data_IF_533176433034
#
_entry.id   IF_533176433034
#
_cell.length_a   1.000
_cell.length_b   1.000
_cell.length_c   1.000
_cell.angle_alpha   90.00
_cell.angle_beta   90.00
_cell.angle_gamma   90.00
#
_symmetry.space_group_name_H-M   'P 1'
#
loop_
_entity.id
_entity.type
_entity.pdbx_description
1 polymer ?
#
# COMPACT_ATOMS: atom_id res chain seq x y z
N UNK A 1 6.22 -9.97 -10.80
CA UNK A 1 6.49 -9.80 -9.11
C UNK A 1 8.09 -10.11 -9.04
N UNK A 2 8.41 -11.02 -8.94
CA UNK A 2 9.50 -11.29 -9.03
C UNK A 2 11.05 -9.91 -9.83
N UNK A 3 10.37 -9.70 -11.45
CA UNK A 3 11.27 -9.09 -11.81
C UNK A 3 10.94 -7.66 -11.20
N UNK A 4 9.83 -6.64 -10.49
CA UNK A 4 10.04 -5.83 -10.06
C UNK A 4 11.09 -5.43 -8.73
N UNK A 5 10.80 -6.65 -7.92
CA UNK A 5 11.94 -6.75 -6.62
C UNK A 5 13.10 -7.17 -7.12
N UNK A 6 13.47 -7.70 -8.41
CA UNK A 6 14.70 -8.60 -8.77
C UNK A 6 15.40 -7.40 -8.94
N UNK A 7 14.48 -5.62 -9.72
CA UNK A 7 15.56 -4.38 -9.88
C UNK A 7 16.22 -3.89 -8.81
N UNK A 8 15.81 -4.29 -7.75
CA UNK A 8 16.42 -3.63 -6.01
C UNK A 8 17.03 -4.65 -5.40
N UNK A 9 16.92 -5.92 -5.60
CA UNK A 9 17.44 -7.10 -5.15
C UNK A 9 18.74 -7.95 -5.72
N UNK A 10 19.62 -8.17 -5.99
CA UNK A 10 20.26 -9.01 -7.20
C UNK A 10 20.39 -10.12 -6.68
N UNK A 11 19.91 -10.65 -5.53
CA UNK A 11 19.63 -12.35 -5.12
C UNK A 11 18.45 -12.49 -5.52
N UNK A 12 17.14 -11.87 -5.91
CA UNK A 12 16.24 -11.90 -6.42
C UNK A 12 16.45 -12.12 -7.78
N UNK A 13 17.09 -11.27 -8.60
CA UNK A 13 17.38 -11.46 -10.12
C UNK A 13 18.46 -12.75 -10.26
N UNK A 14 19.10 -12.79 -9.93
CA UNK A 14 19.77 -14.00 -10.13
C UNK A 14 19.16 -15.32 -10.01
N UNK A 15 18.00 -15.60 -8.95
CA UNK A 15 17.23 -16.80 -8.86
C UNK A 15 16.77 -17.05 -10.11
N UNK A 16 15.97 -16.36 -10.68
CA UNK A 16 15.08 -17.42 -11.83
C UNK A 16 16.33 -17.61 -12.95
N UNK A 17 17.86 -17.38 -12.94
CA UNK A 17 18.57 -17.60 -13.84
C UNK A 17 19.31 -19.03 -13.32
N UNK A 18 19.74 -18.81 -12.23
CA UNK A 18 21.24 -19.69 -11.00
C UNK A 18 20.20 -20.58 -10.24
N UNK A 19 19.10 -20.20 -9.86
CA UNK A 19 18.15 -21.06 -8.99
C UNK A 19 17.47 -22.37 -9.20
N UNK A 20 17.21 -23.78 -8.12
CA UNK A 20 16.43 -24.30 -8.21
C UNK A 20 14.73 -24.46 -9.16
N UNK A 21 14.82 -25.24 -10.45
CA UNK A 21 13.57 -24.83 -11.21
C UNK A 21 12.23 -25.11 -10.51
N UNK A 22 12.34 -25.97 -9.29
CA UNK A 22 11.63 -26.46 -8.63
C UNK A 22 11.07 -25.62 -6.89
N UNK A 23 11.83 -24.49 -7.05
CA UNK A 23 11.42 -23.66 -6.10
C UNK A 23 10.15 -23.26 -5.75
N UNK A 24 9.29 -23.81 -4.44
CA UNK A 24 8.02 -23.93 -4.26
C UNK A 24 7.01 -22.24 -4.03
N UNK A 25 8.12 -21.53 -3.72
CA UNK A 25 7.64 -20.20 -3.48
C UNK A 25 7.61 -19.16 -4.37
N UNK A 26 8.92 -19.43 -5.80
CA UNK A 26 8.79 -18.69 -7.40
C UNK A 26 7.86 -18.93 -8.48
N UNK A 27 6.68 -19.80 -7.57
CA UNK A 27 5.87 -20.32 -8.62
C UNK A 27 4.73 -18.70 -8.42
N UNK A 28 4.19 -18.23 -9.36
CA UNK A 28 3.74 -16.97 -9.44
C UNK A 28 2.42 -16.79 -8.79
N UNK A 29 1.57 -18.15 -8.31
CA UNK A 29 0.33 -18.73 -7.74
C UNK A 29 0.64 -18.66 -6.59
N UNK A 30 1.69 -18.57 -5.82
CA UNK A 30 2.17 -19.09 -4.55
C UNK A 30 2.64 -17.57 -4.25
N UNK A 31 3.37 -16.58 -4.76
CA UNK A 31 3.30 -15.58 -4.84
C UNK A 31 2.62 -14.46 -4.90
N UNK A 32 1.22 -14.66 -5.24
CA UNK A 32 0.04 -13.69 -5.74
C UNK A 32 -0.62 -14.08 -4.71
N UNK A 33 -0.05 -15.28 -4.10
CA UNK A 33 -1.70 -15.88 -2.96
C UNK A 33 -0.90 -15.48 -1.53
N UNK A 34 0.58 -15.32 -1.04
CA UNK A 34 1.26 -14.62 -0.08
C UNK A 34 1.31 -13.44 0.31
N UNK A 35 1.20 -12.38 -1.34
CA UNK A 35 0.51 -11.11 -1.37
C UNK A 35 -0.82 -10.96 -0.89
N UNK A 36 -1.71 -11.44 -1.35
CA UNK A 36 -3.29 -11.73 -0.96
C UNK A 36 -3.39 -11.57 0.89
N UNK A 37 -2.13 -12.36 1.12
CA UNK A 37 -2.47 -12.71 2.16
C UNK A 37 -1.93 -11.22 3.06
N UNK A 38 -0.71 -11.22 2.72
CA UNK A 38 0.02 -9.80 3.51
C UNK A 38 -0.87 -8.25 2.77
N UNK A 39 -1.30 -8.43 2.49
CA UNK A 39 -2.61 -7.57 2.03
C UNK A 39 -3.31 -7.02 2.99
N UNK A 40 -3.72 -8.47 3.13
CA UNK A 40 -4.91 -8.61 3.95
C UNK A 40 -4.50 -8.38 5.56
N UNK A 41 -3.44 -9.13 5.88
CA UNK A 41 -2.65 -8.93 7.07
C UNK A 41 -2.65 -6.51 7.41
N UNK A 42 -2.13 -6.11 6.23
CA UNK A 42 -1.70 -4.99 6.50
C UNK A 42 -2.95 -3.87 6.26
N UNK A 43 -4.32 -4.32 5.68
CA UNK A 43 -5.33 -3.74 5.78
C UNK A 43 -6.09 -3.41 6.90
N UNK A 44 -6.03 -4.83 7.88
CA UNK A 44 -6.47 -5.44 8.70
C UNK A 44 -5.92 -4.79 9.89
N UNK A 45 -4.62 -4.47 10.30
CA UNK A 45 -3.63 -4.00 11.18
C UNK A 45 -4.17 -2.21 11.05
N UNK A 46 -4.24 -1.81 9.69
CA UNK A 46 -4.40 -0.57 9.98
C UNK A 46 -6.27 -0.26 10.01
N UNK A 47 -7.18 -0.76 9.69
CA UNK A 47 -8.59 -0.87 10.11
C UNK A 47 -8.76 -1.18 11.47
N UNK A 48 -7.50 -1.71 12.59
CA UNK A 48 -7.76 -2.28 13.62
C UNK A 48 -7.17 -0.80 14.45
N UNK A 49 -5.96 -0.30 13.94
CA UNK A 49 -5.15 0.91 14.62
C UNK A 49 -6.65 2.02 14.14
N UNK A 50 -7.24 2.54 13.84
CA UNK A 50 -8.84 3.62 13.44
C UNK A 50 -9.78 3.28 14.03
N UNK A 51 -9.89 2.27 14.10
CA UNK A 51 -10.80 1.28 15.09
C UNK A 51 -10.75 1.60 16.81
N UNK A 52 -9.64 1.37 16.90
CA UNK A 52 -9.17 1.87 18.33
C UNK A 52 -8.83 3.48 18.78
N UNK A 53 -8.89 3.86 17.92
CA UNK A 53 -8.20 5.37 17.56
C UNK A 53 -9.82 6.07 18.20
N UNK A 54 -9.53 7.03 19.24
CA UNK A 54 -10.68 7.81 19.56
C UNK A 54 -11.04 9.02 18.53
N UNK A 55 -9.66 9.40 17.84
CA UNK A 55 -10.31 10.53 16.73
C UNK A 55 -9.28 10.15 15.73
N UNK A 56 -9.56 10.08 14.73
CA UNK A 56 -9.25 10.34 13.23
C UNK A 56 -9.62 11.44 12.05
N UNK A 57 -8.92 11.85 11.55
CA UNK A 57 -8.97 12.35 10.22
C UNK A 57 -8.67 11.77 8.68
N UNK A 58 -9.39 11.67 7.73
CA UNK A 58 -8.92 12.11 6.53
C UNK A 58 -8.71 13.05 5.84
N UNK A 59 -7.06 12.98 5.08
CA UNK A 59 -6.70 14.02 4.30
C UNK A 59 -6.36 13.53 2.73
N UNK A 60 -7.40 14.06 2.06
CA UNK A 60 -7.54 14.03 0.86
C UNK A 60 -6.21 14.71 0.06
N UNK A 61 -5.57 14.69 -0.94
CA UNK A 61 -5.00 15.99 -1.53
C UNK A 61 -5.33 15.51 -3.30
N UNK A 62 -5.33 16.58 -4.41
CA UNK A 62 -5.61 16.04 -5.55
C UNK A 62 -4.24 16.34 -5.89
N UNK A 63 -3.31 16.33 -7.05
CA UNK A 63 -2.10 16.37 -7.27
C UNK A 63 -2.02 15.62 -8.74
N UNK A 64 -1.29 16.68 -9.21
CA UNK A 64 -1.28 16.62 -10.69
C UNK A 64 0.13 16.26 -10.93
N UNK A 65 0.64 14.66 -11.85
CA UNK A 65 2.15 13.96 -12.19
C UNK A 65 2.37 15.18 -13.19
N UNK A 66 3.46 14.77 -13.59
CA UNK A 66 4.55 15.72 -14.41
C UNK A 66 3.73 14.75 -15.68
N UNK A 67 3.41 13.74 -16.36
CA UNK A 67 2.79 13.20 -17.12
C UNK A 67 1.05 13.33 -17.34
N UNK A 68 0.65 14.43 -16.78
CA UNK A 68 -0.65 14.86 -17.00
C UNK A 68 -1.63 14.01 -16.24
N UNK A 69 -0.74 13.27 -15.84
CA UNK A 69 -2.00 12.38 -15.20
C UNK A 69 -3.01 12.75 -13.41
N UNK A 70 -3.68 12.71 -13.00
CA UNK A 70 -4.29 13.16 -11.80
C UNK A 70 -4.40 12.13 -10.61
N UNK A 71 -3.20 12.32 -9.71
CA UNK A 71 -3.16 11.34 -8.64
C UNK A 71 -3.94 11.44 -7.90
N UNK A 72 -4.62 10.65 -6.42
CA UNK A 72 -5.29 11.18 -5.46
C UNK A 72 -4.22 10.75 -4.17
N UNK A 73 -3.73 11.17 -3.72
CA UNK A 73 -3.16 11.19 -2.29
C UNK A 73 -4.12 10.81 -1.38
N UNK A 74 -4.16 9.80 -0.36
CA UNK A 74 -5.12 9.78 0.67
C UNK A 74 -4.29 9.22 2.16
N UNK A 75 -4.44 10.12 3.25
CA UNK A 75 -3.25 9.95 4.12
C UNK A 75 -4.37 10.08 5.32
N UNK A 76 -4.26 9.44 6.08
CA UNK A 76 -5.03 9.09 7.10
C UNK A 76 -4.46 9.81 8.51
N UNK A 77 -4.63 10.51 9.45
CA UNK A 77 -4.38 10.77 10.54
C UNK A 77 -4.74 10.18 11.72
N UNK A 78 -4.82 9.53 12.51
CA UNK A 78 -5.21 9.17 13.75
C UNK A 78 -4.77 9.68 15.33
N UNK A 79 -5.29 10.02 16.71
CA UNK A 79 -4.84 10.43 17.67
C UNK A 79 -4.54 8.90 18.30
N UNK A 80 -3.84 8.48 18.70
CA UNK A 80 -2.85 7.41 19.39
C UNK A 80 -3.14 7.37 20.44
N UNK A 81 -3.05 8.11 21.19
CA UNK A 81 -2.93 8.63 22.75
C UNK A 81 -3.28 10.34 22.85
N UNK A 82 -4.00 10.64 23.82
CA UNK A 82 -4.67 11.30 24.50
C UNK A 82 -3.94 12.39 25.83
N UNK A 83 -2.90 12.04 25.95
CA UNK A 83 -1.93 12.38 26.95
C UNK A 83 -1.20 13.31 26.70
N UNK A 84 -1.05 14.02 27.56
CA UNK A 84 -0.24 15.84 26.99
C UNK A 84 1.24 15.12 27.03
N UNK A 85 2.11 15.48 25.48
CA UNK A 85 1.48 16.00 24.39
C UNK A 85 0.95 14.52 23.37
N UNK A 86 -0.17 14.81 23.23
CA UNK A 86 -0.96 14.16 22.43
C UNK A 86 -0.08 13.37 21.46
N UNK A 87 -0.30 11.82 20.79
CA UNK A 87 0.56 11.08 19.96
C UNK A 87 -0.12 11.00 18.47
N UNK A 88 -0.10 11.89 17.76
CA UNK A 88 -0.73 11.52 16.86
C UNK A 88 -0.06 11.10 15.51
N UNK A 89 -0.77 10.07 14.88
CA UNK A 89 -0.05 9.02 14.25
C UNK A 89 -0.08 9.41 12.45
N UNK A 90 -0.02 9.68 11.72
CA UNK A 90 -0.10 9.78 10.05
C UNK A 90 0.31 8.60 9.32
N UNK A 91 -0.68 8.28 8.30
CA UNK A 91 -0.17 6.70 7.66
C UNK A 91 -0.50 7.12 6.42
N UNK A 92 0.11 7.44 5.26
CA UNK A 92 0.10 6.92 4.33
C UNK A 92 -0.80 5.82 3.40
N UNK A 93 -2.01 5.80 2.92
CA UNK A 93 -2.75 4.91 2.54
C UNK A 93 -2.39 4.18 0.74
N UNK A 94 -2.25 5.32 -0.04
CA UNK A 94 -2.36 5.03 -1.29
C UNK A 94 -2.22 5.92 -2.09
N UNK A 95 -1.58 5.44 -3.50
CA UNK A 95 -1.75 6.53 -4.61
C UNK A 95 -3.11 6.34 -5.52
N UNK A 96 -3.99 6.58 -5.88
CA UNK A 96 -4.97 6.04 -7.10
C UNK A 96 -4.90 6.58 -7.82
N UNK A 97 -4.60 6.62 -9.25
CA UNK A 97 -5.06 7.27 -10.78
C UNK A 97 -6.27 7.54 -10.46
N UNK A 98 -6.78 8.96 -10.73
CA UNK A 98 -8.06 9.27 -10.89
C UNK A 98 -8.45 8.63 -12.13
N UNK A 99 -9.14 7.85 -11.91
CA UNK A 99 -9.91 7.15 -13.49
C UNK A 99 -10.79 8.21 -13.58
N UNK A 100 -11.03 8.53 -14.84
CA UNK A 100 -11.52 9.90 -15.49
C UNK A 100 -12.67 9.66 -15.95
N UNK A 101 -13.44 8.93 -15.00
CA UNK A 101 -14.74 8.69 -14.88
C UNK A 101 -15.97 9.04 -13.58
N UNK A 102 -15.62 10.05 -12.27
CA UNK A 102 -16.26 10.20 -11.95
C UNK A 102 -17.52 11.28 -12.69
N UNK A 103 -18.63 10.44 -13.32
CA UNK A 103 -19.40 11.20 -13.69
C UNK A 103 -19.88 12.10 -12.90
N UNK A 104 -20.17 13.25 -12.56
CA UNK A 104 -21.24 14.00 -12.05
C UNK A 104 -22.31 13.04 -12.15
N UNK A 105 -22.99 13.48 -11.15
CA UNK A 105 -24.49 12.36 -11.43
C UNK A 105 -25.11 14.15 -10.97
N UNK A 106 -25.67 15.10 -11.06
CA UNK A 106 -26.26 15.94 -10.65
C UNK A 106 -25.23 17.50 -11.64
#
# INVERSE_FOLDING_TARGET
MMGLVAKHDPIVDDRPFYGPRNAKYTSQMIQNNIFGIMASLVRKQICLTFQMARFYSLMVDEMKHHSKQEQLLIVVCCVVSDKDPALIRQQFHTFNPAATHFRRLD
#
